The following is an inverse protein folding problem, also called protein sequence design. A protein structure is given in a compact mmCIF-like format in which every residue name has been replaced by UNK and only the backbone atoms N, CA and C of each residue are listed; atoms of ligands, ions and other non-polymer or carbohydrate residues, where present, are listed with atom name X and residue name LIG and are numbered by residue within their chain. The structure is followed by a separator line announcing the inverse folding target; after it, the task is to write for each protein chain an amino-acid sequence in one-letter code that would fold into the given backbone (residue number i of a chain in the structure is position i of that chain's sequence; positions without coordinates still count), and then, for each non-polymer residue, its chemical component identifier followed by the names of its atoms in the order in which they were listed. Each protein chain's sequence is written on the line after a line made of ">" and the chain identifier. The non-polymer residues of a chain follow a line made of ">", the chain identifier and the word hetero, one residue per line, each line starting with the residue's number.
data_IF_468582049258
#
_entry.id   IF_468582049258
#
_cell.length_a   1.000
_cell.length_b   1.000
_cell.length_c   1.000
_cell.angle_alpha   90.00
_cell.angle_beta   90.00
_cell.angle_gamma   90.00
#
_symmetry.space_group_name_H-M   'P 1'
#
loop_
_entity.id
_entity.type
_entity.pdbx_description
1 polymer ?
#
# COMPACT_ATOMS: atom_id res chain seq x y z
N UNK A 1 -26.48 -20.45 -2.59
CA UNK A 1 -25.20 -20.83 -2.65
C UNK A 1 -24.57 -19.63 -3.47
N UNK A 2 -23.81 -18.79 -4.19
CA UNK A 2 -23.03 -18.40 -5.11
C UNK A 2 -22.14 -19.11 -5.42
N UNK A 3 -22.12 -20.32 -6.65
CA UNK A 3 -20.48 -20.86 -6.85
C UNK A 3 -19.72 -19.80 -7.12
N UNK A 4 -18.56 -19.48 -6.25
CA UNK A 4 -17.19 -18.62 -6.36
C UNK A 4 -17.01 -18.98 -7.88
N UNK A 5 -16.07 -17.49 -8.30
CA UNK A 5 -15.99 -18.05 -9.75
C UNK A 5 -14.43 -18.52 -9.02
N UNK A 6 -13.88 -19.42 -10.38
CA UNK A 6 -12.78 -20.63 -10.22
C UNK A 6 -11.77 -19.46 -10.33
N UNK A 7 -10.39 -19.75 -9.45
CA UNK A 7 -9.50 -18.67 -9.08
C UNK A 7 -8.76 -18.53 -10.58
N UNK A 8 -8.84 -17.19 -11.26
CA UNK A 8 -8.16 -16.90 -12.09
C UNK A 8 -6.46 -17.10 -12.83
N UNK A 9 -6.25 -17.09 -13.74
CA UNK A 9 -4.67 -18.00 -14.11
C UNK A 9 -3.65 -16.08 -13.48
N UNK A 10 -2.49 -16.65 -13.12
CA UNK A 10 -1.79 -15.43 -12.56
C UNK A 10 -1.69 -14.00 -13.89
N UNK A 11 -1.70 -14.43 -14.88
CA UNK A 11 -1.77 -13.60 -15.96
C UNK A 11 -3.11 -13.11 -16.42
N UNK A 12 -3.95 -13.23 -15.50
CA UNK A 12 -5.50 -12.88 -15.95
C UNK A 12 -5.80 -11.75 -14.34
N UNK A 13 -5.00 -12.39 -13.68
CA UNK A 13 -4.65 -11.43 -12.30
C UNK A 13 -4.03 -9.90 -12.31
N UNK A 14 -3.10 -10.40 -13.17
CA UNK A 14 -1.93 -9.04 -13.29
C UNK A 14 -2.40 -8.31 -14.41
N UNK A 15 -3.60 -8.54 -15.00
CA UNK A 15 -4.41 -7.90 -15.72
C UNK A 15 -5.71 -7.25 -15.52
N UNK A 16 -6.07 -8.09 -14.21
CA UNK A 16 -7.63 -7.66 -13.70
C UNK A 16 -7.07 -6.32 -12.44
N UNK A 17 -6.22 -6.70 -11.92
CA UNK A 17 -5.55 -6.48 -10.11
C UNK A 17 -6.10 -4.79 -10.19
N UNK A 18 -6.38 -4.68 -8.70
CA UNK A 18 -6.69 -3.07 -8.65
C UNK A 18 -7.85 -1.98 -9.32
N UNK A 19 -8.75 -2.95 -10.19
CA UNK A 19 -9.98 -2.07 -10.79
C UNK A 19 -11.00 -2.56 -10.28
N UNK A 20 -11.07 -1.74 -9.20
CA UNK A 20 -12.34 -1.78 -8.43
C UNK A 20 -13.46 -0.92 -9.23
N UNK A 21 -14.49 -1.29 -9.85
CA UNK A 21 -15.66 -0.75 -10.25
C UNK A 21 -15.84 0.67 -9.89
N UNK A 22 -16.05 0.63 -8.21
CA UNK A 22 -16.22 2.33 -8.17
C UNK A 22 -15.17 3.35 -8.56
N UNK A 23 -14.03 2.74 -9.22
CA UNK A 23 -13.29 4.12 -9.65
C UNK A 23 -13.19 3.48 -11.45
N UNK A 24 -13.73 2.69 -12.13
CA UNK A 24 -13.91 2.81 -13.41
C UNK A 24 -14.87 3.05 -14.08
N UNK A 25 -16.29 2.88 -13.20
CA UNK A 25 -17.20 3.05 -13.76
C UNK A 25 -17.70 4.49 -14.28
N UNK A 26 -18.43 5.18 -15.31
CA UNK A 26 -19.05 6.22 -15.59
C UNK A 26 -20.47 6.16 -15.04
N UNK A 27 -20.29 7.21 -14.89
CA UNK A 27 -21.96 7.49 -13.24
C UNK A 27 -22.71 7.88 -14.37
N UNK A 28 -23.75 6.41 -14.04
CA UNK A 28 -24.90 6.04 -14.55
C UNK A 28 -25.36 5.86 -15.60
N UNK A 29 -24.32 5.14 -16.08
CA UNK A 29 -24.30 4.18 -17.67
C UNK A 29 -23.88 3.12 -16.80
N UNK A 30 -24.39 1.79 -17.61
CA UNK A 30 -23.22 0.22 -17.73
C UNK A 30 -21.79 0.44 -18.34
N UNK A 31 -21.22 1.44 -18.66
CA UNK A 31 -20.43 1.23 -19.33
C UNK A 31 -19.18 1.73 -18.39
N UNK A 32 -17.83 1.68 -18.52
CA UNK A 32 -16.73 2.12 -17.68
C UNK A 32 -15.32 1.96 -18.71
N UNK A 33 -14.40 2.30 -17.50
CA UNK A 33 -13.20 2.27 -18.57
C UNK A 33 -12.25 1.59 -17.71
N UNK A 34 -11.21 0.90 -18.79
CA UNK A 34 -10.92 -0.17 -18.55
C UNK A 34 -9.64 0.00 -16.92
N UNK A 35 -8.90 1.50 -16.74
CA UNK A 35 -8.09 1.32 -15.86
C UNK A 35 -8.56 3.09 -15.24
N UNK A 36 -8.63 2.41 -13.62
CA UNK A 36 -8.75 4.15 -13.09
C UNK A 36 -8.17 5.05 -13.32
N UNK A 37 -8.57 6.24 -13.61
CA UNK A 37 -7.92 7.48 -13.99
C UNK A 37 -6.84 7.83 -12.95
N UNK A 38 -5.76 9.03 -13.37
CA UNK A 38 -5.02 10.00 -12.75
C UNK A 38 -6.11 10.45 -11.79
N UNK A 39 -6.17 10.56 -10.44
CA UNK A 39 -6.20 11.49 -9.46
C UNK A 39 -5.43 12.15 -8.66
N UNK A 40 -5.82 13.30 -8.66
CA UNK A 40 -5.10 14.61 -8.36
C UNK A 40 -5.36 15.28 -7.33
N UNK A 41 -5.44 14.71 -5.82
CA UNK A 41 -6.24 15.37 -5.12
C UNK A 41 -5.50 15.50 -3.78
N UNK A 42 -5.40 16.94 -3.05
CA UNK A 42 -5.60 17.12 -1.56
C UNK A 42 -6.50 16.86 -1.01
N UNK A 43 -7.06 18.05 -0.77
CA UNK A 43 -7.98 18.66 0.19
C UNK A 43 -9.40 17.98 -1.12
N UNK A 44 -10.27 17.06 0.45
CA UNK A 44 -11.69 16.83 -0.04
C UNK A 44 -12.51 17.64 0.51
N UNK A 45 -13.75 17.43 -0.43
CA UNK A 45 -14.79 18.08 0.16
C UNK A 45 -16.01 17.30 0.28
N UNK A 46 -16.54 18.24 1.43
CA UNK A 46 -17.60 16.74 2.01
C UNK A 46 -19.30 18.05 1.92
N UNK A 47 -19.82 17.05 2.08
CA UNK A 47 -21.53 17.71 1.75
C UNK A 47 -21.44 18.75 3.24
N UNK A 48 -21.70 17.96 4.37
CA UNK A 48 -21.70 18.87 5.53
C UNK A 48 -20.63 18.21 6.69
N UNK A 49 -20.67 19.15 7.52
CA UNK A 49 -20.04 19.03 8.95
C UNK A 49 -19.85 17.36 9.17
N UNK A 50 -21.12 17.09 9.04
CA UNK A 50 -21.20 15.92 10.22
C UNK A 50 -20.58 14.28 9.04
N UNK A 51 -20.91 14.17 8.04
CA UNK A 51 -19.99 13.63 6.75
C UNK A 51 -18.77 13.96 6.97
N UNK A 52 -18.06 14.94 7.13
CA UNK A 52 -16.65 15.39 7.32
C UNK A 52 -16.20 14.46 8.56
N UNK A 53 -17.33 14.75 10.10
CA UNK A 53 -17.04 13.74 11.19
C UNK A 53 -16.77 12.37 11.21
N UNK A 54 -17.54 11.83 9.94
CA UNK A 54 -18.00 10.74 9.77
C UNK A 54 -16.36 10.21 9.58
N UNK A 55 -16.26 10.84 7.80
CA UNK A 55 -14.74 10.58 7.23
C UNK A 55 -13.89 10.39 8.23
N UNK A 56 -13.40 11.39 9.19
CA UNK A 56 -12.43 11.01 9.94
C UNK A 56 -12.34 10.18 11.12
N UNK A 57 -13.52 9.69 11.26
CA UNK A 57 -13.21 8.30 12.33
C UNK A 57 -13.48 7.43 11.80
N UNK A 58 -14.00 7.24 10.61
CA UNK A 58 -13.89 5.88 9.77
C UNK A 58 -12.16 5.35 9.21
N UNK A 59 -12.16 6.84 8.50
CA UNK A 59 -10.55 6.67 8.17
C UNK A 59 -10.28 5.54 6.82
N UNK A 60 -10.80 4.59 6.50
CA UNK A 60 -11.06 3.25 6.19
C UNK A 60 -9.80 3.77 5.06
N UNK A 61 -9.51 2.64 4.20
CA UNK A 61 -8.26 2.59 3.30
C UNK A 61 -9.37 2.06 1.93
N UNK A 62 -8.76 2.95 0.81
CA UNK A 62 -9.88 3.09 -0.21
C UNK A 62 -10.88 3.73 -0.17
N UNK A 63 -11.08 4.92 0.51
CA UNK A 63 -11.74 5.51 1.07
C UNK A 63 -11.48 7.54 0.54
N UNK A 64 -11.44 8.35 -0.14
CA UNK A 64 -11.48 9.25 -0.38
C UNK A 64 -11.93 9.96 0.86
N UNK A 65 -10.50 10.33 1.50
CA UNK A 65 -10.70 11.75 3.27
C UNK A 65 -9.79 12.46 3.35
N UNK A 66 -8.55 12.85 2.70
CA UNK A 66 -7.48 13.48 2.24
C UNK A 66 -6.44 12.97 1.37
N UNK A 67 -6.30 13.47 0.30
CA UNK A 67 -5.45 12.80 -0.75
C UNK A 67 -4.20 12.80 -0.40
N UNK A 68 -3.39 12.87 0.37
CA UNK A 68 -2.71 12.66 1.41
C UNK A 68 -2.29 11.20 1.63
N UNK A 69 -3.27 10.74 1.98
CA UNK A 69 -3.67 9.22 2.18
C UNK A 69 -4.14 8.72 1.26
N UNK A 70 -3.84 8.73 0.24
CA UNK A 70 -4.48 7.97 -0.87
C UNK A 70 -5.25 8.35 -2.00
N UNK A 71 -4.72 7.74 -3.05
CA UNK A 71 -5.96 8.71 -3.90
C UNK A 71 -6.08 6.62 -4.81
N UNK A 72 -7.76 6.62 -5.76
CA UNK A 72 -7.43 5.77 -6.41
C UNK A 72 -6.88 5.25 -7.27
N UNK A 73 -5.96 6.57 -7.62
CA UNK A 73 -4.65 6.07 -8.29
C UNK A 73 -3.37 5.15 -7.35
N UNK A 74 -2.92 5.17 -6.27
CA UNK A 74 -2.35 4.49 -5.40
C UNK A 74 -2.71 2.84 -4.82
N UNK A 75 -4.19 3.25 -4.30
CA UNK A 75 -4.95 1.96 -4.32
C UNK A 75 -4.95 0.95 -5.10
N UNK A 76 -5.40 1.85 -6.23
CA UNK A 76 -5.40 0.16 -7.48
C UNK A 76 -3.93 0.09 -7.56
N UNK A 77 -2.56 0.28 -7.52
CA UNK A 77 -1.57 -0.37 -7.34
C UNK A 77 -1.66 -1.44 -6.32
N UNK A 78 -1.63 -0.87 -5.39
CA UNK A 78 -1.66 -1.28 -3.90
C UNK A 78 -2.30 -2.60 -4.27
N UNK A 79 -3.66 -2.78 -4.09
CA UNK A 79 -4.72 -3.91 -4.74
C UNK A 79 -3.93 -4.46 -5.68
N UNK A 80 -3.61 -4.56 -6.66
CA UNK A 80 -3.21 -5.04 -7.83
C UNK A 80 -2.26 -5.87 -7.29
N UNK A 81 -0.93 -5.73 -6.39
CA UNK A 81 0.61 -5.74 -5.82
C UNK A 81 -0.26 -7.04 -4.72
N UNK A 82 -1.39 -6.64 -3.94
CA UNK A 82 -1.82 -7.64 -2.80
C UNK A 82 -2.06 -8.67 -3.65
N UNK A 83 -3.06 -8.58 -4.44
CA UNK A 83 -4.25 -9.97 -5.14
C UNK A 83 -2.66 -10.75 -5.79
N UNK A 84 -1.55 -10.10 -6.26
CA UNK A 84 -0.29 -11.28 -6.71
C UNK A 84 0.28 -11.96 -5.53
N UNK A 85 0.45 -11.55 -3.86
CA UNK A 85 0.94 -12.13 -3.15
C UNK A 85 -0.22 -12.76 -2.33
N UNK A 86 0.28 -14.41 -2.25
CA UNK A 86 -0.50 -14.80 -2.02
C UNK A 86 -0.86 -14.87 0.23
N UNK A 87 -1.88 -14.72 1.04
CA UNK A 87 -2.43 -14.38 1.95
C UNK A 87 -1.31 -13.30 1.98
N UNK A 88 -1.16 -12.29 1.29
CA UNK A 88 -0.79 -10.58 1.49
C UNK A 88 -2.62 -9.67 2.26
N UNK A 89 -2.30 -9.23 3.44
CA UNK A 89 -3.39 -8.59 3.98
C UNK A 89 -3.55 -7.57 3.55
N UNK A 90 -2.40 -6.75 3.02
CA UNK A 90 -2.31 -5.55 2.16
C UNK A 90 -0.68 -4.84 1.52
N UNK A 91 -0.73 -4.26 0.53
CA UNK A 91 0.54 -3.57 0.42
C UNK A 91 0.77 -2.10 0.66
N UNK A 92 1.83 -1.48 1.17
CA UNK A 92 2.27 0.04 1.52
C UNK A 92 3.13 0.47 0.44
N UNK A 93 2.82 1.42 -0.32
CA UNK A 93 3.65 2.14 -1.22
C UNK A 93 4.50 3.15 -0.88
N UNK A 94 6.16 2.80 -1.26
CA UNK A 94 6.76 4.00 -0.75
C UNK A 94 7.48 4.27 -2.02
N UNK A 95 8.20 6.01 -1.62
CA UNK A 95 8.98 6.35 -2.87
C UNK A 95 10.14 5.64 -3.33
N UNK A 96 10.88 4.79 -2.86
CA UNK A 96 11.90 3.92 -3.10
C UNK A 96 11.65 2.73 -2.58
N UNK A 97 12.71 1.69 -2.49
CA UNK A 97 12.65 0.35 -2.52
C UNK A 97 13.52 0.53 -0.92
N UNK A 98 14.83 1.81 -1.05
CA UNK A 98 15.47 1.96 0.60
C UNK A 98 14.25 2.44 1.40
N UNK A 99 13.24 3.12 0.70
CA UNK A 99 12.60 3.55 2.05
C UNK A 99 11.43 2.78 2.83
N UNK A 100 10.88 1.65 1.61
CA UNK A 100 10.10 0.13 2.27
C UNK A 100 10.89 -0.17 3.10
N UNK A 101 12.32 -0.16 2.47
CA UNK A 101 13.13 -1.29 3.69
C UNK A 101 13.36 -0.79 5.10
N UNK A 102 13.82 0.54 4.80
CA UNK A 102 13.89 1.11 6.21
C UNK A 102 12.78 1.04 6.98
N UNK A 103 11.49 1.83 6.51
CA UNK A 103 10.29 1.65 7.16
C UNK A 103 9.94 0.56 7.57
N UNK A 104 10.33 -0.54 6.70
CA UNK A 104 9.93 -1.93 7.17
C UNK A 104 10.51 -2.18 8.51
N UNK A 105 11.89 -2.14 8.70
CA UNK A 105 12.71 -2.68 9.67
C UNK A 105 12.62 -1.88 11.20
N UNK A 106 11.83 -0.58 10.74
CA UNK A 106 11.65 0.17 12.05
C UNK A 106 9.90 -0.16 12.04
N UNK A 107 9.05 -0.81 11.73
CA UNK A 107 8.33 -1.16 12.19
C UNK A 107 8.51 -2.39 12.86
N UNK A 108 9.03 -2.71 12.72
CA UNK A 108 9.36 -4.05 13.98
C UNK A 108 10.28 -4.22 14.92
N UNK A 109 11.19 -3.57 14.66
CA UNK A 109 12.80 -3.23 15.51
C UNK A 109 12.47 -2.04 16.30
N UNK A 110 12.95 -2.45 17.99
CA UNK A 110 13.24 -1.25 19.05
C UNK A 110 14.21 -0.84 19.59
N UNK A 111 14.77 0.07 20.42
CA UNK A 111 16.05 -0.05 20.71
C UNK A 111 16.38 -0.98 21.75
N UNK A 112 17.76 -1.71 21.56
CA UNK A 112 18.22 -2.86 22.41
C UNK A 112 17.97 -4.18 21.35
N UNK A 113 17.02 -4.13 20.22
CA UNK A 113 17.02 -5.13 19.86
C UNK A 113 17.90 -5.57 18.87
N UNK A 114 17.61 -6.65 18.29
CA UNK A 114 19.37 -6.91 18.11
C UNK A 114 18.51 -7.90 16.23
N UNK A 115 19.45 -7.26 15.39
CA UNK A 115 18.69 -7.76 13.93
C UNK A 115 19.64 -8.65 13.31
N UNK A 116 19.27 -9.53 12.89
CA UNK A 116 20.14 -10.81 11.95
C UNK A 116 19.88 -10.49 10.83
N UNK A 117 20.97 -10.39 10.23
CA UNK A 117 21.49 -10.34 8.39
C UNK A 117 22.24 -10.81 7.44
N UNK A 118 21.57 -11.12 6.57
CA UNK A 118 22.46 -11.85 5.31
C UNK A 118 23.58 -10.82 5.04
N UNK A 119 24.62 -11.68 5.21
CA UNK A 119 26.16 -10.73 4.40
C UNK A 119 25.97 -10.64 3.15
N UNK A 120 25.07 -11.20 2.55
CA UNK A 120 24.89 -10.80 0.92
C UNK A 120 24.28 -9.76 0.72
N UNK A 121 23.87 -9.02 1.28
CA UNK A 121 22.21 -8.02 1.48
C UNK A 121 22.65 -6.81 1.05
N UNK A 122 21.71 -6.39 -0.12
CA UNK A 122 21.92 -5.05 -0.49
C UNK A 122 22.31 -4.16 0.01
N UNK A 123 23.40 -3.41 -0.70
CA UNK A 123 24.36 -2.13 -0.21
C UNK A 123 23.98 -1.05 0.34
N UNK A 124 22.84 -0.55 -0.02
CA UNK A 124 22.08 0.16 0.79
C UNK A 124 20.67 0.18 1.95
N UNK A 125 20.86 -1.30 1.94
CA UNK A 125 20.07 -2.09 3.79
C UNK A 125 21.64 -2.03 4.53
N UNK A 126 22.77 -2.68 4.23
CA UNK A 126 23.63 -2.64 5.09
C UNK A 126 24.00 -0.90 5.56
N UNK A 127 23.75 -0.11 4.45
CA UNK A 127 23.85 1.17 5.36
C UNK A 127 23.35 1.95 6.10
N UNK A 128 21.56 1.47 5.96
CA UNK A 128 20.97 1.76 7.23
C UNK A 128 20.78 0.93 8.16
N UNK A 129 21.42 -0.30 8.09
CA UNK A 129 21.79 -0.99 9.32
C UNK A 129 22.68 -0.11 10.37
N UNK A 130 24.23 0.12 9.59
CA UNK A 130 25.39 0.55 10.13
C UNK A 130 25.06 2.19 10.54
N UNK A 131 24.05 2.72 9.97
CA UNK A 131 23.58 4.25 10.11
C UNK A 131 22.51 4.41 10.83
N UNK A 132 21.19 4.04 10.29
CA UNK A 132 20.16 4.55 10.79
C UNK A 132 19.69 3.62 12.26
N UNK A 133 19.75 2.39 12.36
CA UNK A 133 19.27 1.49 13.20
C UNK A 133 19.74 1.55 14.42
N UNK A 134 21.36 1.69 14.04
CA UNK A 134 22.92 1.87 14.89
C UNK A 134 22.68 3.18 15.75
N UNK A 135 22.51 4.19 15.11
CA UNK A 135 21.81 5.46 15.95
C UNK A 135 20.25 5.50 16.85
N UNK A 136 19.55 4.54 16.59
CA UNK A 136 18.65 4.21 17.37
C UNK A 136 18.77 3.42 18.24
N UNK A 137 19.94 2.80 18.33
CA UNK A 137 20.31 1.87 19.47
C UNK A 137 19.92 -0.02 19.31
N UNK A 138 19.97 0.02 18.04
CA UNK A 138 19.35 -1.42 17.07
C UNK A 138 20.58 -1.95 16.82
N UNK A 139 21.36 -3.00 16.85
CA UNK A 139 22.33 -3.99 16.36
C UNK A 139 22.33 -4.46 15.45
N UNK A 140 23.27 -4.57 14.76
CA UNK A 140 23.11 -5.77 13.46
C UNK A 140 24.37 -6.80 13.69
N UNK A 141 23.89 -8.36 13.52
CA UNK A 141 24.77 -9.43 13.17
C UNK A 141 24.68 -9.70 12.03
N UNK A 142 25.78 -9.67 11.37
CA UNK A 142 25.88 -10.75 9.71
C UNK A 142 26.42 -11.81 10.02
N UNK A 143 25.54 -12.95 9.15
CA UNK A 143 25.94 -14.47 8.83
C UNK A 143 25.90 -14.29 7.46
#
# INVERSE_FOLDING_TARGET
>A
MSKGKPPSRPATQIVEGGRRSEWTHLGGGKGGIVNPPVWRASTILYDDVAALRAGVRTNEDGKLFYGRRGTPTQWSLADALTEMEPEAAGTMLYPSGVAATAVALLSVLNPGDELLMVDSTYDPTRGICEGLLKRFGIATRYY
#
